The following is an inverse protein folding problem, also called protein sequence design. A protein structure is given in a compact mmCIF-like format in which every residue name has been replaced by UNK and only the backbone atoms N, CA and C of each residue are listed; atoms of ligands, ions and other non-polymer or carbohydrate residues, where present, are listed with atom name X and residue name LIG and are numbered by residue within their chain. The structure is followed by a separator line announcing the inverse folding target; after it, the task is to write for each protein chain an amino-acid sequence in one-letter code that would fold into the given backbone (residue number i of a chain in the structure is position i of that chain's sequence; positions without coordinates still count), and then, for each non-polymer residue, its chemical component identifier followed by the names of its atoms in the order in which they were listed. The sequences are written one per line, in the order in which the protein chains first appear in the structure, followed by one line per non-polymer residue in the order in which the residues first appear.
data_IF_269521163228
#
_entry.id   IF_269521163228
#
_cell.length_a   1.000
_cell.length_b   1.000
_cell.length_c   1.000
_cell.angle_alpha   90.00
_cell.angle_beta   90.00
_cell.angle_gamma   90.00
#
_symmetry.space_group_name_H-M   'P 1'
#
loop_
_entity.id
_entity.type
_entity.pdbx_description
1 polymer ?
#
# COMPACT_ATOMS: atom_id res chain seq x y z
N UNK A 1 50.66 55.48 -22.69
CA UNK A 1 49.45 55.53 -22.77
C UNK A 1 49.07 55.10 -23.70
N UNK A 2 47.76 53.22 -23.72
CA UNK A 2 47.44 53.54 -21.79
C UNK A 2 47.07 51.76 -22.44
N UNK A 3 47.34 51.04 -20.71
CA UNK A 3 47.30 49.26 -21.19
C UNK A 3 45.94 49.45 -20.70
N UNK A 4 44.29 48.96 -20.79
CA UNK A 4 43.20 48.24 -20.35
C UNK A 4 43.42 46.69 -20.22
N UNK A 5 43.25 46.61 -19.19
CA UNK A 5 43.06 44.84 -18.89
C UNK A 5 41.44 44.82 -18.33
N UNK A 6 41.16 43.28 -18.26
CA UNK A 6 40.16 42.83 -17.18
C UNK A 6 38.66 42.63 -17.47
N UNK A 7 39.02 41.91 -19.00
CA UNK A 7 37.50 41.01 -19.21
C UNK A 7 37.34 40.41 -18.27
N UNK A 8 36.66 40.45 -17.07
CA UNK A 8 36.54 39.60 -15.97
C UNK A 8 34.96 38.65 -16.39
N UNK A 9 35.85 36.97 -16.35
CA UNK A 9 35.06 35.76 -17.01
C UNK A 9 34.32 35.42 -15.63
N UNK A 10 33.57 36.33 -14.55
CA UNK A 10 33.11 36.13 -13.60
C UNK A 10 32.04 34.62 -14.06
N UNK A 11 32.17 33.42 -13.68
CA UNK A 11 31.52 32.24 -13.46
C UNK A 11 29.98 32.74 -12.59
N UNK A 12 28.91 32.18 -13.42
CA UNK A 12 27.59 33.11 -12.89
C UNK A 12 27.60 32.36 -11.72
N UNK A 13 26.99 33.22 -11.00
CA UNK A 13 27.22 32.69 -9.09
C UNK A 13 25.91 31.26 -9.03
N UNK A 14 26.13 30.90 -8.36
CA UNK A 14 25.25 29.40 -8.26
C UNK A 14 23.94 30.10 -7.79
N UNK A 15 23.17 29.55 -8.54
CA UNK A 15 21.79 30.01 -8.64
C UNK A 15 21.31 29.69 -6.88
N UNK A 16 20.62 30.87 -6.25
CA UNK A 16 20.37 30.38 -5.18
C UNK A 16 19.53 29.53 -4.55
N UNK A 17 20.18 28.35 -3.57
CA UNK A 17 19.26 27.59 -3.21
C UNK A 17 17.70 27.89 -2.91
N UNK A 18 16.85 27.25 -3.43
CA UNK A 18 15.42 27.41 -3.39
C UNK A 18 15.00 27.26 -1.91
N UNK A 19 14.62 28.31 -1.69
CA UNK A 19 13.71 28.25 -0.17
C UNK A 19 12.99 27.03 0.38
N UNK A 20 13.11 26.53 1.28
CA UNK A 20 12.64 24.97 1.49
C UNK A 20 11.14 25.59 1.51
N UNK A 21 10.62 24.58 0.64
CA UNK A 21 9.01 24.36 0.52
C UNK A 21 8.47 23.26 1.24
N UNK A 22 7.73 24.01 2.23
CA UNK A 22 6.86 23.27 3.01
C UNK A 22 5.66 21.85 2.48
N UNK A 23 6.35 21.16 2.31
CA UNK A 23 5.23 20.13 1.85
C UNK A 23 4.85 19.26 2.60
N UNK A 24 3.25 19.47 2.44
CA UNK A 24 2.36 18.87 2.96
C UNK A 24 2.36 17.15 2.44
N UNK A 25 1.59 16.39 3.75
CA UNK A 25 1.43 14.60 3.55
C UNK A 25 0.80 14.79 4.11
N UNK A 26 -0.34 13.65 3.29
CA UNK A 26 -1.42 12.67 4.31
C UNK A 26 -1.07 11.86 4.54
N UNK A 27 -1.35 11.23 6.13
CA UNK A 27 -1.87 9.95 6.79
C UNK A 27 -1.76 8.71 5.55
N UNK A 28 -0.58 7.59 5.32
CA UNK A 28 -0.98 6.38 4.62
C UNK A 28 -1.44 5.68 6.03
N UNK A 29 -3.12 5.06 5.73
CA UNK A 29 -3.61 4.09 6.55
C UNK A 29 -5.12 3.98 6.17
N UNK A 30 -5.63 3.35 6.96
CA UNK A 30 -6.97 3.08 6.87
C UNK A 30 -8.16 4.37 6.47
N UNK A 31 -8.95 3.51 5.16
CA UNK A 31 -8.86 4.45 4.30
C UNK A 31 -8.55 5.75 3.62
N UNK A 32 -7.36 5.64 3.47
CA UNK A 32 -6.42 6.58 2.91
C UNK A 32 -6.69 6.11 1.12
N UNK A 33 -6.31 6.71 0.21
CA UNK A 33 -6.41 6.32 -1.41
C UNK A 33 -5.37 5.29 -1.51
N UNK A 34 -3.98 5.59 -1.25
CA UNK A 34 -2.98 4.50 -1.24
C UNK A 34 -3.16 3.22 -0.27
N UNK A 35 -3.71 3.13 0.73
CA UNK A 35 -4.18 1.77 1.43
C UNK A 35 -5.14 1.24 0.92
N UNK A 36 -6.10 2.06 0.20
CA UNK A 36 -7.08 1.33 -0.28
C UNK A 36 -6.75 0.94 -2.07
N UNK A 37 -6.00 1.46 -2.15
CA UNK A 37 -6.09 0.86 -3.85
C UNK A 37 -4.61 0.23 -4.57
N UNK A 38 -3.30 0.72 -3.27
CA UNK A 38 -2.12 0.05 -4.09
C UNK A 38 -1.72 -1.23 -3.99
N UNK A 39 -2.52 -2.25 -3.00
CA UNK A 39 -2.57 -3.05 -2.68
C UNK A 39 -3.33 -4.09 -3.67
N UNK A 40 -4.17 -3.89 -4.48
CA UNK A 40 -5.37 -4.26 -4.77
C UNK A 40 -4.54 -5.12 -6.27
N UNK A 41 -4.96 -6.41 -6.65
CA UNK A 41 -4.24 -7.23 -7.55
C UNK A 41 -4.04 -6.67 -8.87
N UNK A 42 -5.19 -6.05 -9.41
CA UNK A 42 -5.46 -5.93 -10.52
C UNK A 42 -4.22 -4.70 -11.20
N UNK A 43 -3.75 -3.94 -9.86
CA UNK A 43 -2.30 -3.32 -10.19
C UNK A 43 -1.31 -4.27 -10.88
N UNK A 44 -1.25 -5.30 -10.71
CA UNK A 44 -0.37 -6.63 -11.20
C UNK A 44 -0.47 -6.75 -12.99
N UNK A 45 -1.30 -5.90 -13.54
CA UNK A 45 -1.28 -5.36 -14.68
C UNK A 45 -0.27 -4.52 -14.99
N UNK A 46 0.33 -3.65 -13.86
CA UNK A 46 0.90 -2.50 -14.46
C UNK A 46 2.36 -2.85 -14.38
N UNK A 47 2.97 -3.68 -13.86
CA UNK A 47 4.08 -4.23 -13.44
C UNK A 47 5.42 -4.14 -14.94
N UNK A 48 4.61 -4.23 -15.88
CA UNK A 48 5.17 -4.46 -17.12
C UNK A 48 5.71 -2.91 -17.39
N UNK A 49 4.43 -2.13 -17.42
CA UNK A 49 4.67 -0.34 -17.29
C UNK A 49 5.31 -0.27 -16.45
N UNK A 50 4.89 -0.25 -15.73
CA UNK A 50 6.52 0.31 -14.43
C UNK A 50 8.08 0.01 -14.40
N UNK A 51 7.87 -1.11 -14.40
CA UNK A 51 9.34 -1.50 -14.31
C UNK A 51 9.83 -0.93 -15.94
N UNK A 52 9.19 -1.20 -17.00
CA UNK A 52 9.82 -0.52 -17.99
C UNK A 52 10.40 1.25 -18.04
N UNK A 53 8.75 2.09 -17.30
CA UNK A 53 9.53 2.91 -17.35
C UNK A 53 10.56 3.52 -16.36
N UNK A 54 10.54 2.57 -15.49
CA UNK A 54 11.63 3.09 -14.48
C UNK A 54 12.85 2.41 -15.46
N UNK A 55 12.99 1.17 -16.05
CA UNK A 55 14.26 0.88 -16.44
C UNK A 55 14.22 1.59 -18.02
N UNK A 56 13.70 2.62 -18.34
CA UNK A 56 14.34 3.62 -19.75
C UNK A 56 15.00 4.81 -18.97
N UNK A 57 14.85 4.30 -17.22
CA UNK A 57 16.19 5.92 -17.23
C UNK A 57 17.44 5.76 -16.99
N UNK A 58 18.24 5.89 -17.44
CA UNK A 58 19.63 5.26 -17.54
C UNK A 58 20.30 4.79 -16.24
N UNK A 59 20.10 5.46 -15.31
CA UNK A 59 20.83 5.19 -13.94
C UNK A 59 20.63 4.16 -13.44
N UNK A 60 18.37 4.05 -13.68
CA UNK A 60 18.13 2.50 -13.04
C UNK A 60 18.32 1.18 -13.83
N UNK A 61 18.52 1.45 -15.13
CA UNK A 61 18.91 0.79 -15.96
C UNK A 61 20.41 0.08 -15.75
N UNK A 62 21.42 0.63 -15.77
CA UNK A 62 22.71 0.58 -15.17
C UNK A 62 22.55 -0.02 -14.31
N UNK A 63 22.11 0.32 -12.56
CA UNK A 63 21.85 -0.32 -11.52
C UNK A 63 21.34 -1.83 -11.65
N UNK A 64 20.35 -2.17 -12.77
CA UNK A 64 19.88 -2.88 -13.02
C UNK A 64 21.18 -4.43 -13.98
N UNK A 65 21.41 -3.61 -14.95
CA UNK A 65 22.39 -4.77 -15.61
C UNK A 65 24.02 -4.70 -14.51
N UNK A 66 24.83 -4.14 -13.99
CA UNK A 66 25.03 -4.41 -12.72
C UNK A 66 25.21 -5.04 -11.67
N UNK A 67 24.15 -5.06 -10.87
CA UNK A 67 23.63 -5.64 -9.71
C UNK A 67 22.67 -6.53 -9.97
N UNK A 68 22.29 -7.46 -10.99
CA UNK A 68 21.06 -7.85 -10.75
C UNK A 68 20.96 -9.10 -11.94
N UNK A 69 20.73 -10.17 -11.72
CA UNK A 69 20.57 -11.45 -12.46
C UNK A 69 19.17 -10.84 -13.30
N UNK A 70 18.70 -10.10 -13.84
CA UNK A 70 17.35 -9.90 -14.63
C UNK A 70 16.50 -10.58 -16.06
N UNK A 71 18.38 -10.67 -16.17
CA UNK A 71 18.24 -11.25 -17.77
C UNK A 71 18.26 -12.33 -17.69
N UNK A 72 18.37 -13.06 -16.72
CA UNK A 72 18.79 -14.67 -16.30
C UNK A 72 17.14 -15.24 -15.66
N UNK A 73 16.80 -14.29 -14.42
CA UNK A 73 15.55 -14.76 -13.61
C UNK A 73 14.29 -13.75 -13.58
N UNK A 74 13.88 -12.90 -14.72
CA UNK A 74 13.16 -11.35 -14.69
C UNK A 74 11.73 -12.26 -13.77
N UNK A 75 11.23 -12.97 -13.95
CA UNK A 75 10.14 -12.82 -13.22
C UNK A 75 10.15 -13.28 -11.62
N UNK A 76 11.06 -14.46 -11.03
CA UNK A 76 11.69 -14.64 -9.49
C UNK A 76 11.93 -13.30 -9.46
N UNK A 77 13.08 -12.52 -10.03
CA UNK A 77 13.22 -11.19 -9.68
C UNK A 77 12.05 -10.33 -9.06
N UNK A 78 11.10 -10.01 -10.13
CA UNK A 78 9.95 -9.58 -9.82
C UNK A 78 9.13 -10.04 -8.67
N UNK A 79 9.17 -11.55 -8.51
CA UNK A 79 8.53 -11.86 -7.53
C UNK A 79 8.83 -11.70 -6.35
N UNK A 80 10.55 -11.26 -5.93
CA UNK A 80 10.78 -11.53 -4.84
C UNK A 80 11.17 -9.61 -4.33
N UNK A 81 10.62 -8.90 -4.80
CA UNK A 81 10.39 -7.15 -4.81
C UNK A 81 9.47 -6.86 -4.43
N UNK A 82 8.17 -7.11 -4.92
CA UNK A 82 6.88 -6.93 -4.74
C UNK A 82 6.87 -6.83 -2.83
N UNK A 83 6.99 -8.27 -2.04
CA UNK A 83 6.93 -8.25 -0.91
C UNK A 83 7.52 -6.85 -0.06
N UNK A 84 8.48 -6.23 -0.24
CA UNK A 84 9.39 -5.45 0.72
C UNK A 84 8.04 -4.20 -0.07
N UNK A 85 8.11 -3.63 -1.50
CA UNK A 85 7.11 -2.69 -1.94
C UNK A 85 6.04 -3.04 -1.15
N UNK A 86 5.21 -3.22 -1.30
CA UNK A 86 3.80 -4.07 -0.48
C UNK A 86 4.03 -3.26 1.03
N UNK A 87 5.14 -3.87 1.80
CA UNK A 87 5.46 -3.26 2.98
C UNK A 87 5.64 -2.17 3.59
N UNK A 88 6.11 -1.16 2.52
CA UNK A 88 6.43 0.20 2.47
C UNK A 88 5.04 1.02 3.22
N UNK A 89 4.05 0.42 2.60
CA UNK A 89 2.67 0.93 2.82
C UNK A 89 1.64 0.15 4.24
N UNK A 90 1.96 -1.46 4.23
CA UNK A 90 1.33 -2.19 5.11
C UNK A 90 1.87 -2.05 6.26
N UNK A 91 2.99 -2.29 6.46
CA UNK A 91 3.26 -2.81 7.53
C UNK A 91 3.99 -1.56 8.78
N UNK A 92 2.94 -1.45 9.52
CA UNK A 92 2.50 -0.57 10.43
C UNK A 92 3.91 -0.73 11.60
N UNK A 93 5.21 -1.14 11.35
CA UNK A 93 6.59 -1.38 12.75
C UNK A 93 7.11 0.02 13.20
N UNK A 94 7.30 0.23 13.91
CA UNK A 94 8.63 1.33 14.15
C UNK A 94 9.62 1.38 13.55
N UNK A 95 10.21 -0.15 13.27
CA UNK A 95 11.54 -0.25 12.16
C UNK A 95 11.65 0.50 10.76
N UNK A 96 9.78 0.27 10.36
CA UNK A 96 9.36 0.11 9.25
C UNK A 96 10.10 -0.59 7.86
N UNK A 97 9.47 -0.96 6.99
CA UNK A 97 9.88 -1.84 5.86
C UNK A 97 10.49 -0.57 5.06
N UNK A 98 10.19 0.15 4.94
CA UNK A 98 10.77 1.24 3.93
C UNK A 98 12.50 1.70 4.32
N UNK A 99 13.25 1.80 5.30
CA UNK A 99 14.70 1.95 5.62
C UNK A 99 15.01 0.56 5.03
N UNK A 100 14.33 -0.87 5.11
CA UNK A 100 15.04 -2.01 4.78
C UNK A 100 15.05 -1.97 2.87
N UNK A 101 13.70 -1.06 2.55
CA UNK A 101 13.83 -1.57 1.10
C UNK A 101 15.11 -0.39 0.45
N UNK A 102 15.55 1.10 1.52
CA UNK A 102 16.64 1.96 1.36
C UNK A 102 17.99 1.22 1.51
N UNK A 103 18.12 0.25 2.31
CA UNK A 103 19.54 -0.72 2.42
C UNK A 103 19.61 -1.78 1.47
N UNK A 104 18.71 -2.14 0.81
CA UNK A 104 18.79 -2.79 -0.69
C UNK A 104 19.78 -2.04 -1.63
N UNK A 105 19.56 -0.76 -1.70
CA UNK A 105 20.20 0.43 -2.81
C UNK A 105 21.40 1.12 -2.06
N UNK A 106 21.98 0.49 -0.85
CA UNK A 106 23.01 1.45 -0.46
C UNK A 106 24.74 0.91 -1.38
N UNK A 107 24.38 0.06 -2.14
CA UNK A 107 25.99 -0.41 -2.53
C UNK A 107 25.29 -0.12 -4.01
N UNK A 108 24.25 0.20 -4.65
CA UNK A 108 24.20 0.07 -6.44
C UNK A 108 24.84 1.24 -6.76
N UNK A 109 26.01 1.20 -7.34
CA UNK A 109 26.43 2.47 -8.20
C UNK A 109 27.38 2.33 -9.15
N UNK A 110 27.32 3.04 -10.29
CA UNK A 110 27.99 2.58 -11.39
C UNK A 110 28.51 3.46 -12.35
N UNK A 111 28.63 3.12 -13.64
CA UNK A 111 28.57 3.88 -14.77
C UNK A 111 27.21 3.39 -15.87
N UNK A 112 26.60 4.31 -15.86
CA UNK A 112 25.48 3.85 -17.01
C UNK A 112 25.76 3.87 -18.29
N UNK A 113 24.96 3.56 -19.11
CA UNK A 113 25.22 3.68 -20.91
C UNK A 113 25.47 4.95 -21.84
N UNK A 114 24.95 5.85 -20.91
CA UNK A 114 25.15 7.83 -21.46
C UNK A 114 26.88 7.86 -21.13
N UNK A 115 27.73 7.18 -20.00
CA UNK A 115 28.74 7.45 -19.60
C UNK A 115 28.47 8.25 -18.20
N UNK A 116 27.49 8.84 -17.85
CA UNK A 116 26.98 9.15 -16.54
C UNK A 116 27.43 8.40 -15.24
N UNK A 117 27.86 9.00 -14.21
CA UNK A 117 28.02 8.12 -12.94
C UNK A 117 26.37 7.79 -11.88
N UNK A 118 26.05 6.52 -11.74
CA UNK A 118 24.64 7.00 -10.91
C UNK A 118 25.00 6.43 -9.96
N UNK A 119 24.07 6.25 -8.83
CA UNK A 119 23.77 5.82 -7.19
C UNK A 119 22.31 5.65 -7.27
N UNK A 120 21.97 4.84 -6.37
CA UNK A 120 20.73 4.04 -6.41
C UNK A 120 19.66 5.15 -5.54
N UNK A 121 20.43 5.34 -4.89
CA UNK A 121 20.04 6.36 -3.57
C UNK A 121 20.38 8.13 -4.15
N UNK A 122 20.55 8.02 -4.99
CA UNK A 122 20.59 9.62 -6.00
C UNK A 122 19.25 10.00 -5.59
N UNK A 123 18.53 10.75 -5.32
CA UNK A 123 17.30 11.31 -4.78
C UNK A 123 16.52 11.62 -6.18
N UNK A 124 17.03 12.02 -6.82
CA UNK A 124 15.76 12.43 -8.21
C UNK A 124 15.61 10.74 -8.96
N UNK A 125 16.74 9.92 -9.21
CA UNK A 125 16.52 8.52 -9.57
C UNK A 125 15.33 8.07 -8.58
N UNK A 126 15.75 8.32 -7.43
CA UNK A 126 15.35 7.26 -6.22
C UNK A 126 13.69 7.77 -6.47
N UNK A 127 13.50 8.94 -6.61
CA UNK A 127 12.02 9.64 -6.48
C UNK A 127 11.28 8.93 -7.98
N UNK A 128 12.35 9.13 -8.92
CA UNK A 128 11.35 8.60 -10.11
C UNK A 128 11.25 7.15 -9.76
N UNK A 129 11.57 6.27 -9.20
CA UNK A 129 11.28 4.84 -9.11
C UNK A 129 9.99 4.72 -8.37
N UNK A 130 9.73 5.85 -7.28
CA UNK A 130 8.78 6.16 -6.40
C UNK A 130 7.36 6.47 -6.84
N UNK A 131 7.43 7.46 -7.79
CA UNK A 131 6.63 8.07 -8.28
C UNK A 131 5.93 7.14 -9.69
N UNK A 132 6.48 6.34 -9.74
CA UNK A 132 6.03 5.17 -11.18
C UNK A 132 5.12 4.27 -10.16
N UNK A 133 5.40 4.00 -9.04
CA UNK A 133 4.46 3.18 -8.10
C UNK A 133 2.96 3.62 -7.31
N UNK A 134 2.53 5.12 -7.24
CA UNK A 134 1.42 5.63 -7.21
C UNK A 134 0.99 6.07 -8.47
N UNK A 135 1.69 6.00 -9.21
CA UNK A 135 1.02 5.97 -10.60
C UNK A 135 0.15 5.50 -11.23
N UNK A 136 0.51 4.30 -10.70
CA UNK A 136 -0.49 2.81 -11.45
C UNK A 136 -1.55 3.49 -10.98
N UNK A 137 -2.17 3.47 -9.34
CA UNK A 137 -3.17 4.08 -8.82
C UNK A 137 -4.00 5.17 -9.78
N UNK A 138 -3.13 6.00 -10.09
CA UNK A 138 -3.81 7.36 -10.85
C UNK A 138 -4.32 6.75 -12.22
N UNK A 139 -3.32 6.27 -13.14
CA UNK A 139 -3.45 5.72 -14.10
C UNK A 139 -4.58 4.68 -14.24
N UNK A 140 -4.77 3.89 -13.39
CA UNK A 140 -5.80 2.27 -13.56
C UNK A 140 -6.99 3.60 -12.83
N UNK A 141 -7.12 3.82 -12.01
CA UNK A 141 -8.59 4.89 -11.91
C UNK A 141 -8.90 5.63 -13.01
N UNK A 142 -8.58 6.15 -14.04
CA UNK A 142 -8.34 7.45 -15.04
C UNK A 142 -8.81 6.30 -16.20
N UNK A 143 -8.30 5.15 -16.40
CA UNK A 143 -8.76 4.18 -17.62
C UNK A 143 -9.54 3.13 -17.08
N UNK A 144 -10.19 2.62 -16.03
CA UNK A 144 -10.45 1.61 -15.29
C UNK A 144 -11.71 1.67 -14.13
N UNK A 145 -11.42 2.85 -13.73
CA UNK A 145 -12.37 2.66 -12.74
C UNK A 145 -13.63 2.85 -13.04
N UNK A 146 -15.00 2.43 -12.53
CA UNK A 146 -15.92 2.83 -12.49
C UNK A 146 -16.03 4.62 -11.94
N UNK A 147 -15.75 4.72 -10.68
CA UNK A 147 -15.64 6.06 -10.02
C UNK A 147 -14.24 6.30 -10.09
N UNK A 148 -14.54 8.02 -10.88
CA UNK A 148 -12.48 8.74 -11.25
C UNK A 148 -12.56 9.69 -9.85
N UNK A 149 -11.22 9.63 -9.80
CA UNK A 149 -10.96 10.39 -8.34
C UNK A 149 -11.05 11.79 -8.88
N UNK A 150 -11.64 12.59 -7.60
CA UNK A 150 -12.16 14.15 -7.89
C UNK A 150 -10.32 14.83 -7.90
N UNK A 151 -10.69 16.49 -8.10
CA UNK A 151 -9.20 17.05 -8.07
C UNK A 151 -8.38 16.63 -6.62
N UNK A 152 -9.24 16.82 -5.81
CA UNK A 152 -8.78 16.72 -4.16
C UNK A 152 -8.46 15.27 -3.86
N UNK A 153 -8.69 14.62 -4.61
CA UNK A 153 -8.69 13.39 -4.02
C UNK A 153 -7.43 12.70 -5.09
N UNK A 154 -7.12 13.17 -5.99
CA UNK A 154 -6.00 13.12 -6.80
C UNK A 154 -4.32 14.26 -5.93
N UNK A 155 -4.75 15.00 -5.43
CA UNK A 155 -3.77 16.01 -4.67
C UNK A 155 -3.65 15.41 -3.55
N UNK A 156 -4.51 15.04 -2.73
CA UNK A 156 -4.19 13.70 -1.62
C UNK A 156 -3.93 12.36 -1.99
N UNK A 157 -3.72 11.92 -3.32
CA UNK A 157 -3.14 11.10 -3.52
C UNK A 157 -1.11 11.38 -3.36
N UNK A 158 -0.85 12.38 -3.80
CA UNK A 158 0.58 12.88 -4.16
C UNK A 158 0.68 12.97 -2.81
N UNK A 159 0.02 13.56 -2.07
CA UNK A 159 0.61 13.94 -0.29
C UNK A 159 0.83 12.39 0.27
N UNK A 160 0.02 11.39 -0.24
CA UNK A 160 -0.05 10.25 0.78
C UNK A 160 1.43 9.48 0.08
N UNK A 161 1.86 10.24 -1.16
CA UNK A 161 2.78 9.54 -1.51
C UNK A 161 4.36 10.04 -1.39
N UNK A 162 4.08 11.26 -0.92
CA UNK A 162 4.67 12.05 0.07
C UNK A 162 5.30 11.04 1.36
N UNK A 163 4.08 10.85 2.08
CA UNK A 163 4.02 10.23 3.46
C UNK A 163 5.14 8.67 2.93
N UNK A 164 4.71 8.01 1.91
CA UNK A 164 5.54 7.01 1.79
C UNK A 164 6.92 7.32 1.32
N UNK A 165 7.30 8.33 0.90
CA UNK A 165 8.93 8.56 0.39
C UNK A 165 9.45 8.65 2.01
N UNK A 166 8.95 9.09 2.79
CA UNK A 166 9.44 9.66 4.03
C UNK A 166 9.78 8.42 4.52
N UNK A 167 9.18 7.44 4.33
CA UNK A 167 9.33 5.57 4.84
C UNK A 167 11.07 5.54 4.74
N UNK A 168 11.21 6.35 3.27
CA UNK A 168 12.58 5.41 2.93
C UNK A 168 13.51 6.73 3.88
N UNK A 169 13.74 7.81 3.89
CA UNK A 169 14.86 8.57 5.40
C UNK A 169 15.37 9.28 3.99
N UNK A 170 15.04 9.63 2.75
CA UNK A 170 15.59 10.43 1.80
C UNK A 170 15.24 11.91 1.91
N UNK A 171 16.20 12.49 1.36
CA UNK A 171 15.91 14.06 1.24
C UNK A 171 14.60 14.47 0.26
N UNK A 172 13.46 15.33 0.69
CA UNK A 172 12.09 15.74 0.17
C UNK A 172 12.81 16.63 -0.95
N UNK A 173 14.06 17.18 -1.61
CA UNK A 173 14.05 17.91 -2.48
C UNK A 173 13.32 17.75 -3.60
N UNK A 174 13.69 16.25 -4.17
CA UNK A 174 12.36 16.06 -5.67
C UNK A 174 10.99 16.05 -5.48
N UNK A 175 10.41 16.11 -4.42
CA UNK A 175 9.14 15.81 -3.79
C UNK A 175 8.62 16.74 -4.21
N UNK A 176 7.00 16.78 -4.46
CA UNK A 176 5.89 17.43 -4.59
C UNK A 176 5.32 17.23 -3.69
N UNK A 177 3.69 17.69 -3.84
CA UNK A 177 2.81 17.80 -2.57
C UNK A 177 1.28 17.85 -3.45
N UNK A 178 1.28 18.19 -5.09
CA UNK A 178 0.00 18.36 -5.17
C UNK A 178 0.15 17.71 -7.06
N UNK A 179 -1.17 17.32 -7.53
CA UNK A 179 -1.22 16.73 -8.64
C UNK A 179 -0.48 17.74 -10.13
N UNK A 180 -0.98 18.58 -9.54
CA UNK A 180 -0.41 19.92 -11.23
C UNK A 180 1.22 19.50 -10.79
N UNK A 181 1.86 19.46 -10.22
CA UNK A 181 3.61 19.66 -9.77
C UNK A 181 4.02 17.76 -10.38
N UNK A 182 3.01 16.68 -9.89
CA UNK A 182 3.38 16.06 -10.51
C UNK A 182 3.17 15.72 -11.36
N UNK A 183 1.90 16.22 -12.80
CA UNK A 183 2.38 16.17 -14.34
C UNK A 183 3.25 17.01 -14.61
N UNK A 184 3.42 18.01 -14.27
CA UNK A 184 4.38 18.47 -14.89
C UNK A 184 6.10 17.96 -15.12
N UNK A 185 6.33 17.30 -13.92
CA UNK A 185 7.16 16.12 -13.29
C UNK A 185 7.24 15.43 -14.40
N UNK A 186 6.20 14.66 -14.69
CA UNK A 186 6.30 13.10 -15.00
C UNK A 186 5.55 13.51 -16.85
N UNK A 187 5.37 14.72 -17.36
CA UNK A 187 5.89 15.27 -18.74
C UNK A 187 7.33 15.38 -18.87
N UNK A 188 7.89 15.91 -18.01
CA UNK A 188 9.27 15.97 -18.06
C UNK A 188 10.30 14.80 -18.06
N UNK A 189 10.03 14.06 -17.42
CA UNK A 189 10.35 12.92 -17.39
C UNK A 189 10.21 12.12 -18.72
N UNK A 190 9.49 12.20 -19.03
CA UNK A 190 8.86 11.30 -20.23
C UNK A 190 9.65 12.00 -21.73
N UNK A 191 9.73 12.92 -21.48
CA UNK A 191 9.99 13.88 -23.17
C UNK A 191 11.51 14.57 -22.90
N UNK A 192 12.36 14.29 -21.53
CA UNK A 192 13.68 15.07 -22.13
C UNK A 192 14.41 13.94 -20.77
N UNK A 193 13.82 13.07 -20.24
CA UNK A 193 14.83 11.75 -19.38
C UNK A 193 14.84 10.45 -19.61
N UNK A 194 14.17 9.98 -20.33
CA UNK A 194 13.48 8.58 -20.71
C UNK A 194 14.27 8.18 -21.76
N UNK A 195 15.09 7.32 -21.68
CA UNK A 195 15.66 6.78 -23.39
C UNK A 195 15.33 5.05 -23.41
N UNK A 196 15.09 4.71 -24.37
CA UNK A 196 15.23 3.18 -24.57
C UNK A 196 16.73 2.47 -24.66
N UNK A 197 16.92 2.23 -23.37
CA UNK A 197 18.12 1.65 -22.72
C UNK A 197 18.52 0.54 -23.62
N UNK A 198 19.39 -0.12 -22.84
CA UNK A 198 20.02 -1.52 -23.02
C UNK A 198 18.85 -2.33 -22.71
N UNK A 199 18.45 -2.33 -21.15
CA UNK A 199 17.37 -2.97 -20.65
C UNK A 199 16.17 -2.58 -21.50
N UNK A 200 15.74 -1.91 -21.67
CA UNK A 200 13.97 -1.79 -22.09
C UNK A 200 13.85 -2.59 -23.62
N UNK A 201 15.55 -2.67 -24.32
CA UNK A 201 15.59 -3.53 -25.12
C UNK A 201 15.01 -4.87 -25.32
N UNK A 202 15.76 -5.31 -24.72
CA UNK A 202 15.56 -6.69 -24.03
C UNK A 202 14.17 -6.89 -23.59
N UNK A 203 13.82 -6.10 -22.67
CA UNK A 203 12.28 -6.32 -21.66
C UNK A 203 11.23 -5.71 -22.64
N UNK A 204 11.30 -5.04 -23.75
CA UNK A 204 10.34 -5.05 -24.80
C UNK A 204 10.22 -6.28 -25.94
N UNK A 205 11.23 -6.77 -25.96
CA UNK A 205 11.21 -8.27 -26.63
C UNK A 205 10.98 -9.53 -25.72
N UNK A 206 10.77 -9.51 -24.65
CA UNK A 206 10.95 -10.88 -23.56
C UNK A 206 10.11 -11.70 -24.07
N UNK A 207 9.15 -11.44 -24.81
CA UNK A 207 8.55 -12.96 -25.46
C UNK A 207 9.23 -13.35 -26.63
N UNK A 208 10.51 -12.58 -26.83
CA UNK A 208 11.04 -13.82 -28.10
C UNK A 208 12.47 -14.30 -27.03
N UNK A 209 12.60 -14.01 -25.72
CA UNK A 209 13.16 -14.82 -25.04
C UNK A 209 13.07 -15.86 -24.19
N UNK A 210 13.79 -17.22 -23.89
CA UNK A 210 13.16 -18.17 -23.17
C UNK A 210 13.30 -17.99 -21.81
N UNK A 211 12.14 -17.40 -21.41
CA UNK A 211 11.67 -17.32 -19.90
C UNK A 211 11.78 -18.32 -18.86
N UNK A 212 12.20 -18.12 -17.97
CA UNK A 212 12.40 -19.55 -16.62
C UNK A 212 10.70 -19.13 -16.00
N UNK A 213 10.62 -20.32 -15.86
CA UNK A 213 8.94 -20.25 -15.21
C UNK A 213 9.08 -19.73 -13.94
N UNK A 214 7.72 -19.28 -13.68
CA UNK A 214 7.42 -18.57 -12.40
C UNK A 214 7.41 -19.36 -11.07
N UNK A 215 7.59 -19.09 -9.72
CA UNK A 215 7.77 -20.20 -9.20
C UNK A 215 6.16 -20.75 -8.57
N UNK A 216 6.26 -22.17 -8.81
CA UNK A 216 5.55 -22.64 -8.44
C UNK A 216 4.46 -23.21 -9.85
N UNK A 217 5.10 -22.97 -10.72
CA UNK A 217 4.65 -23.66 -12.08
C UNK A 217 5.64 -24.83 -12.64
N UNK A 218 4.39 -25.93 -12.90
CA UNK A 218 5.40 -27.00 -13.42
C UNK A 218 6.03 -26.37 -14.62
N UNK A 219 7.93 -26.80 -14.86
CA UNK A 219 8.16 -26.91 -16.29
C UNK A 219 7.37 -27.35 -17.37
N UNK A 220 6.95 -28.61 -17.49
CA UNK A 220 6.46 -29.19 -18.39
C UNK A 220 5.20 -27.83 -18.97
N UNK A 221 4.37 -27.62 -18.06
CA UNK A 221 3.21 -26.60 -18.27
C UNK A 221 3.23 -25.34 -19.20
N UNK A 222 4.93 -24.67 -18.29
CA UNK A 222 5.28 -23.79 -18.53
C UNK A 222 5.81 -23.29 -19.98
N UNK A 223 6.68 -24.45 -20.36
CA UNK A 223 7.45 -24.87 -21.92
C UNK A 223 6.07 -24.57 -22.70
N UNK A 224 4.86 -25.33 -22.58
CA UNK A 224 3.52 -25.45 -23.11
C UNK A 224 3.12 -23.61 -23.46
N UNK A 225 2.94 -23.05 -21.86
CA UNK A 225 2.40 -21.89 -21.90
C UNK A 225 2.81 -20.73 -22.08
N UNK A 226 4.43 -21.13 -21.81
CA UNK A 226 4.77 -19.68 -21.86
C UNK A 226 5.17 -18.63 -23.06
N UNK A 227 5.02 -18.35 -24.18
CA UNK A 227 5.47 -17.87 -25.56
C UNK A 227 3.66 -17.14 -25.24
N UNK A 228 2.80 -17.62 -25.75
CA UNK A 228 1.23 -16.57 -25.42
C UNK A 228 1.25 -15.94 -24.20
N UNK A 229 1.45 -16.44 -22.85
CA UNK A 229 1.93 -15.60 -22.11
C UNK A 229 2.49 -14.71 -21.67
N UNK A 230 3.82 -14.75 -22.45
CA UNK A 230 4.79 -13.22 -22.48
C UNK A 230 4.43 -12.62 -23.80
N UNK A 231 3.73 -12.58 -25.00
CA UNK A 231 3.18 -11.89 -25.68
C UNK A 231 2.06 -11.27 -25.13
N UNK A 232 1.16 -11.68 -24.23
CA UNK A 232 -0.38 -11.32 -23.64
C UNK A 232 0.45 -10.00 -22.45
N UNK A 233 1.38 -10.52 -21.84
CA UNK A 233 2.08 -9.40 -20.92
C UNK A 233 2.61 -8.65 -21.61
N UNK A 234 3.84 -8.72 -22.56
CA UNK A 234 4.41 -7.16 -23.48
C UNK A 234 3.07 -6.91 -24.43
N UNK A 235 2.38 -7.12 -24.86
CA UNK A 235 0.97 -6.14 -25.34
C UNK A 235 0.03 -5.87 -24.51
N UNK A 236 -0.08 -5.88 -23.13
CA UNK A 236 -0.58 -5.68 -21.83
C UNK A 236 0.23 -3.81 -21.81
N UNK A 237 1.93 -4.35 -21.69
CA UNK A 237 2.54 -3.38 -21.20
C UNK A 237 2.74 -2.04 -21.98
N UNK A 238 2.49 -2.47 -23.49
CA UNK A 238 2.50 -1.80 -24.26
C UNK A 238 0.94 -1.18 -24.40
N UNK A 239 -0.19 -1.50 -24.27
CA UNK A 239 -1.25 -1.02 -24.14
C UNK A 239 -1.47 -0.17 -23.30
N UNK A 240 -0.58 -0.53 -21.81
CA UNK A 240 -0.66 0.27 -20.82
C UNK A 240 -0.02 1.79 -21.04
N UNK A 241 1.21 1.57 -21.69
CA UNK A 241 2.40 2.73 -21.68
C UNK A 241 2.02 4.32 -21.94
N UNK A 242 2.31 5.02 -21.79
CA UNK A 242 2.59 6.22 -22.41
C UNK A 242 2.65 5.89 -24.29
N UNK A 243 1.92 7.30 -24.65
CA UNK A 243 2.60 7.27 -25.92
C UNK A 243 3.65 7.52 -26.08
N UNK A 244 4.41 9.10 -25.61
CA UNK A 244 5.82 9.21 -25.68
C UNK A 244 6.99 8.27 -25.39
N UNK A 245 6.17 7.48 -24.27
CA UNK A 245 7.23 6.33 -23.97
C UNK A 245 7.06 5.32 -25.14
N UNK A 246 5.99 5.05 -25.58
CA UNK A 246 6.27 3.91 -26.52
C UNK A 246 6.85 4.62 -28.00
N UNK A 247 6.84 5.57 -28.59
CA UNK A 247 7.37 6.46 -29.64
C UNK A 247 9.00 6.14 -28.98
N UNK A 248 9.63 6.24 -28.16
CA UNK A 248 10.80 6.38 -27.35
C UNK A 248 11.11 4.86 -27.78
N UNK A 249 10.26 3.99 -27.02
CA UNK A 249 10.23 2.76 -26.98
C UNK A 249 10.33 1.79 -28.28
N UNK A 250 10.08 2.87 -29.89
CA UNK A 250 10.04 2.14 -30.88
C UNK A 250 8.25 1.22 -31.14
N UNK A 251 7.92 1.09 -30.22
CA UNK A 251 6.49 0.11 -30.32
C UNK A 251 5.56 0.64 -31.27
N UNK A 252 4.86 0.47 -32.54
CA UNK A 252 4.03 0.60 -33.58
C UNK A 252 2.37 0.32 -33.00
N UNK A 253 1.70 1.42 -32.82
CA UNK A 253 0.43 1.27 -32.17
C UNK A 253 -0.70 1.12 -33.29
N UNK A 254 -1.19 0.00 -33.26
CA UNK A 254 -2.14 -0.25 -34.71
C UNK A 254 -3.77 -0.31 -34.34
N UNK A 255 -4.53 -0.53 -35.51
CA UNK A 255 -5.77 -0.67 -35.40
C UNK A 255 -6.27 -1.51 -34.97
N UNK A 256 -5.97 -2.90 -35.12
CA UNK A 256 -5.88 -3.63 -34.26
C UNK A 256 -5.56 -4.13 -32.76
N UNK A 257 -4.40 -3.01 -32.07
CA UNK A 257 -4.07 -2.93 -31.03
C UNK A 257 -5.29 -1.86 -30.31
N UNK A 258 -5.33 -0.74 -30.81
CA UNK A 258 -6.77 0.07 -30.29
C UNK A 258 -7.76 -0.90 -30.53
N UNK A 259 -8.56 -1.65 -31.21
CA UNK A 259 -9.60 -2.35 -31.24
C UNK A 259 -9.65 -3.70 -29.49
N UNK A 260 -8.33 -3.75 -29.32
CA UNK A 260 -8.00 -4.96 -28.36
C UNK A 260 -7.91 -4.08 -27.00
N UNK A 261 -7.49 -3.25 -27.13
CA UNK A 261 -7.62 -2.08 -26.09
C UNK A 261 -8.99 -1.83 -25.36
N UNK A 262 -9.89 -1.56 -26.58
CA UNK A 262 -11.13 -1.08 -25.74
C UNK A 262 -11.09 -2.33 -25.45
N UNK A 263 -11.59 -3.46 -26.37
CA UNK A 263 -13.03 -4.35 -25.16
C UNK A 263 -11.70 -4.97 -23.82
N UNK A 264 -10.62 -4.48 -24.09
CA UNK A 264 -9.68 -4.82 -22.92
C UNK A 264 -10.18 -3.95 -21.54
N UNK A 265 -9.96 -2.52 -21.97
CA UNK A 265 -10.73 -1.36 -21.48
C UNK A 265 -11.82 -1.63 -20.59
N UNK A 266 -12.58 -1.93 -21.43
CA UNK A 266 -14.21 -2.38 -21.20
C UNK A 266 -14.36 -3.45 -20.26
N UNK A 267 -13.93 -4.16 -20.64
CA UNK A 267 -13.81 -5.30 -19.81
C UNK A 267 -13.50 -4.92 -18.04
N UNK A 268 -12.48 -4.17 -17.74
CA UNK A 268 -11.64 -3.95 -16.74
C UNK A 268 -12.90 -2.89 -16.12
N UNK A 269 -13.22 -2.06 -16.88
CA UNK A 269 -14.37 -1.17 -16.41
C UNK A 269 -15.67 -1.38 -16.04
N UNK A 270 -16.33 -2.41 -16.69
CA UNK A 270 -17.61 -3.58 -16.49
C UNK A 270 -17.29 -4.07 -15.03
N UNK A 271 -16.15 -4.47 -14.74
CA UNK A 271 -15.75 -5.55 -13.65
C UNK A 271 -15.26 -4.77 -12.85
N UNK A 272 -14.80 -3.44 -12.51
CA UNK A 272 -14.56 -2.74 -11.91
C UNK A 272 -15.40 -2.52 -10.44
N UNK A 273 -16.94 -2.16 -11.10
CA UNK A 273 -18.47 -1.78 -10.60
C UNK A 273 -18.02 -2.63 -9.52
N UNK A 274 -18.32 -4.13 -9.76
CA UNK A 274 -18.23 -5.25 -9.35
C UNK A 274 -17.23 -5.85 -8.36
N UNK A 275 -15.86 -5.48 -8.40
CA UNK A 275 -14.93 -5.83 -7.57
C UNK A 275 -15.20 -5.77 -6.08
N UNK A 276 -15.52 -4.85 -5.68
CA UNK A 276 -16.22 -4.97 -4.37
C UNK A 276 -16.69 -6.55 -3.61
N UNK A 277 -17.30 -7.02 -4.43
CA UNK A 277 -17.78 -8.64 -4.16
C UNK A 277 -17.36 -9.48 -3.82
N UNK A 278 -15.85 -8.87 -4.72
CA UNK A 278 -14.98 -10.20 -4.63
C UNK A 278 -14.61 -10.42 -3.00
N UNK A 279 -14.04 -11.25 -2.47
CA UNK A 279 -13.58 -11.71 -1.38
C UNK A 279 -12.19 -10.97 -1.43
N UNK A 280 -11.89 -10.53 -0.03
CA UNK A 280 -11.14 -9.45 0.52
C UNK A 280 -9.88 -10.52 -0.03
N UNK A 281 -9.44 -11.63 -0.01
CA UNK A 281 -8.24 -12.07 -0.16
C UNK A 281 -8.02 -12.23 -1.74
N UNK A 282 -8.91 -12.35 -2.37
CA UNK A 282 -8.97 -12.10 -3.66
C UNK A 282 -8.40 -11.03 -4.48
N UNK A 283 -8.53 -9.95 -3.63
CA UNK A 283 -8.61 -8.33 -4.28
C UNK A 283 -7.41 -8.09 -3.67
N UNK A 284 -6.95 -8.30 -2.94
CA UNK A 284 -5.11 -8.17 -2.45
C UNK A 284 -4.38 -8.58 -2.20
N UNK A 285 -2.76 -8.49 -2.32
CA UNK A 285 -1.66 -8.61 -2.39
C UNK A 285 -1.72 -9.68 -1.29
N UNK A 286 -0.97 -10.88 -1.01
CA UNK A 286 -1.23 -11.48 0.07
C UNK A 286 -0.53 -10.68 1.50
N UNK A 287 0.45 -9.44 1.42
CA UNK A 287 0.90 -8.50 2.36
C UNK A 287 0.45 -7.35 2.45
N UNK A 288 -0.37 -7.10 1.29
CA UNK A 288 -1.34 -5.71 1.79
C UNK A 288 -2.75 -6.58 2.35
N UNK A 289 -3.20 -7.86 2.49
CA UNK A 289 -4.62 -8.80 2.68
C UNK A 289 -3.87 -8.25 4.22
N UNK A 290 -2.84 -8.91 4.62
CA UNK A 290 -2.70 -9.32 5.99
C UNK A 290 -2.40 -7.84 6.79
N UNK A 291 -1.80 -6.82 6.04
CA UNK A 291 -1.92 -5.31 6.49
C UNK A 291 -3.50 -5.26 7.03
N UNK A 292 -4.00 -5.02 5.94
CA UNK A 292 -5.70 -4.52 6.16
C UNK A 292 -6.29 -5.59 6.87
N UNK A 293 -6.36 -7.04 7.50
CA UNK A 293 -6.82 -7.74 8.48
C UNK A 293 -6.14 -7.51 9.65
N UNK A 294 -5.22 -6.98 9.90
CA UNK A 294 -4.50 -6.90 10.86
C UNK A 294 -4.97 -5.61 11.94
N UNK A 295 -5.83 -4.93 11.08
CA UNK A 295 -7.01 -3.81 11.06
C UNK A 295 -8.60 -4.60 12.44
N UNK A 296 -8.96 -4.18 12.80
CA UNK A 296 -10.08 -4.47 13.61
C UNK A 296 -9.67 -5.71 14.81
N UNK A 297 -8.43 -5.56 14.94
CA UNK A 297 -7.78 -5.91 16.70
C UNK A 297 -7.03 -4.90 17.51
N UNK A 298 -7.30 -3.83 16.78
CA UNK A 298 -7.30 -2.33 18.29
C UNK A 298 -7.75 -2.46 19.16
N UNK A 299 -8.69 -2.97 19.86
CA UNK A 299 -9.36 -4.18 21.01
C UNK A 299 -8.13 -5.23 22.13
N UNK A 300 -7.48 -5.88 20.78
CA UNK A 300 -6.55 -6.63 20.92
C UNK A 300 -5.62 -6.21 21.45
N UNK A 301 -5.20 -5.01 20.68
CA UNK A 301 -3.79 -4.18 20.52
C UNK A 301 -3.53 -3.30 21.87
N UNK A 302 -4.47 -2.62 22.14
CA UNK A 302 -4.43 -1.67 23.66
C UNK A 302 -4.93 -2.99 24.71
N UNK A 303 -5.05 -3.97 24.40
CA UNK A 303 -5.40 -5.01 25.68
C UNK A 303 -6.55 -5.32 26.49
N UNK A 304 -7.78 -4.42 25.39
CA UNK A 304 -9.06 -4.52 26.08
C UNK A 304 -9.63 -6.31 25.70
N UNK A 305 -9.04 -7.10 24.71
CA UNK A 305 -8.87 -8.47 25.02
C UNK A 305 -7.03 -9.06 25.34
N UNK A 306 -7.41 -10.45 25.84
CA UNK A 306 -6.01 -10.84 26.12
C UNK A 306 -5.44 -11.58 24.63
N UNK A 307 -6.43 -12.06 23.91
CA UNK A 307 -6.19 -12.76 22.92
C UNK A 307 -6.18 -12.23 21.75
N UNK A 308 -5.63 -11.98 20.44
CA UNK A 308 -6.34 -11.62 19.23
C UNK A 308 -7.57 -12.42 19.05
N UNK A 309 -7.47 -13.65 19.19
CA UNK A 309 -8.75 -14.70 18.51
C UNK A 309 -9.92 -14.46 19.50
N UNK A 310 -9.68 -14.12 20.76
CA UNK A 310 -10.57 -13.32 21.91
C UNK A 310 -11.28 -12.14 20.98
N UNK A 311 -10.31 -11.36 20.82
CA UNK A 311 -11.13 -10.05 20.36
C UNK A 311 -11.77 -10.47 18.85
N UNK A 312 -11.26 -11.10 18.26
CA UNK A 312 -12.03 -11.36 16.48
C UNK A 312 -13.22 -12.20 16.69
N UNK A 313 -13.52 -13.03 17.99
CA UNK A 313 -14.75 -13.27 18.35
C UNK A 313 -15.58 -12.98 18.96
N UNK A 314 -15.02 -12.05 19.81
CA UNK A 314 -15.87 -10.91 20.21
C UNK A 314 -16.92 -10.34 19.31
N UNK A 315 -15.89 -9.46 18.26
CA UNK A 315 -16.22 -9.12 17.00
C UNK A 315 -17.35 -9.45 16.42
N UNK A 316 -17.49 -11.09 16.22
CA UNK A 316 -18.22 -11.83 15.09
C UNK A 316 -19.87 -11.96 16.09
N UNK A 317 -19.67 -12.10 17.22
CA UNK A 317 -20.55 -12.56 18.47
C UNK A 317 -21.45 -10.94 18.95
N UNK A 318 -20.97 -9.75 18.50
CA UNK A 318 -21.82 -8.71 18.31
C UNK A 318 -21.23 -7.92 19.59
N UNK A 319 -20.56 -8.25 20.46
CA UNK A 319 -19.66 -8.13 22.13
C UNK A 319 -18.66 -6.92 21.62
N UNK A 320 -18.61 -6.22 20.43
CA UNK A 320 -18.04 -4.95 20.04
C UNK A 320 -18.45 -4.31 18.96
N UNK A 321 -18.90 -3.07 19.49
CA UNK A 321 -19.43 -1.73 18.89
C UNK A 321 -18.51 -0.66 18.57
N UNK A 322 -18.96 -0.01 17.51
CA UNK A 322 -17.66 1.14 17.38
C UNK A 322 -18.80 2.26 16.61
N UNK A 323 -19.09 2.65 17.36
CA UNK A 323 -20.00 4.36 17.28
C UNK A 323 -21.44 3.76 17.03
N UNK A 324 -21.49 3.00 17.87
CA UNK A 324 -23.03 2.34 18.34
C UNK A 324 -23.03 1.34 17.37
N UNK A 325 -22.56 0.89 16.48
CA UNK A 325 -22.64 -0.24 15.55
C UNK A 325 -21.96 -1.51 15.62
N UNK A 326 -22.45 -2.63 15.98
CA UNK A 326 -21.50 -4.12 15.70
C UNK A 326 -20.33 -3.81 14.47
N UNK A 327 -19.52 -3.89 15.89
CA UNK A 327 -18.01 -4.25 14.71
C UNK A 327 -17.57 -5.26 14.37
N UNK A 328 -17.26 -5.49 13.15
CA UNK A 328 -16.66 -6.27 11.98
C UNK A 328 -15.41 -6.48 12.78
N UNK A 329 -14.63 -7.92 12.74
CA UNK A 329 -13.37 -8.21 13.31
C UNK A 329 -12.38 -7.87 12.70
N UNK A 330 -12.62 -6.78 11.65
CA UNK A 330 -12.02 -6.52 10.39
C UNK A 330 -11.76 -4.71 10.10
N UNK A 331 -13.03 -4.49 11.10
CA UNK A 331 -13.47 -3.12 11.21
C UNK A 331 -12.16 -2.23 11.41
N UNK A 332 -12.04 -0.83 10.86
CA UNK A 332 -10.89 -0.24 11.13
C UNK A 332 -11.35 1.03 12.29
N UNK A 333 -10.70 1.38 13.22
CA UNK A 333 -11.07 2.55 14.11
C UNK A 333 -10.00 3.56 14.26
N UNK A 334 -10.84 4.74 14.13
CA UNK A 334 -9.96 6.41 13.75
C UNK A 334 -9.93 7.26 15.19
N UNK A 335 -9.33 7.85 15.62
CA UNK A 335 -9.11 8.68 16.66
C UNK A 335 -10.29 9.18 16.76
N UNK A 336 -10.82 9.69 18.05
CA UNK A 336 -12.29 10.12 18.01
C UNK A 336 -13.49 8.86 18.03
N UNK A 337 -12.87 8.00 17.70
CA UNK A 337 -14.06 6.59 17.38
C UNK A 337 -14.38 6.17 18.79
N UNK A 338 -15.91 5.87 19.47
CA UNK A 338 -16.18 5.31 20.53
C UNK A 338 -16.20 3.84 20.10
N UNK A 339 -15.57 3.04 21.17
CA UNK A 339 -15.62 1.85 20.99
C UNK A 339 -16.34 1.00 22.20
N UNK A 340 -17.13 0.44 22.05
CA UNK A 340 -17.78 -0.11 23.08
C UNK A 340 -17.21 -1.80 23.12
N UNK A 341 -16.94 -2.28 24.20
CA UNK A 341 -16.89 -4.28 24.41
C UNK A 341 -17.19 -4.38 25.90
N UNK A 342 -17.87 -5.76 25.44
CA UNK A 342 -18.35 -6.14 26.74
C UNK A 342 -17.23 -7.26 26.42
N UNK A 343 -16.93 -7.52 27.96
CA UNK A 343 -15.87 -8.83 28.07
C UNK A 343 -16.04 -9.21 29.95
N UNK A 344 -16.02 -10.12 29.90
CA UNK A 344 -15.99 -10.98 31.50
C UNK A 344 -17.71 -10.50 31.91
N UNK A 345 -18.39 -9.93 31.55
CA UNK A 345 -19.76 -9.54 31.87
C UNK A 345 -19.87 -8.03 32.38
N UNK A 346 -18.54 -7.54 32.14
CA UNK A 346 -18.29 -5.86 32.03
C UNK A 346 -18.18 -5.20 30.76
N UNK A 347 -19.26 -3.89 30.82
CA UNK A 347 -19.12 -3.29 29.63
C UNK A 347 -17.97 -2.19 29.66
N UNK A 348 -17.15 -2.03 28.83
CA UNK A 348 -16.31 -1.24 28.78
C UNK A 348 -16.33 -0.12 27.35
N UNK A 349 -16.41 1.21 27.72
CA UNK A 349 -16.33 2.56 27.14
C UNK A 349 -15.18 3.10 26.82
N UNK A 350 -14.54 3.17 25.85
CA UNK A 350 -13.41 4.08 26.02
C UNK A 350 -13.29 4.54 24.31
N UNK A 351 -12.70 5.37 23.96
CA UNK A 351 -12.44 6.64 22.92
C UNK A 351 -11.10 6.48 22.21
N UNK A 352 -11.07 6.22 21.20
CA UNK A 352 -9.83 6.16 20.57
C UNK A 352 -9.09 7.57 20.43
N UNK A 353 -8.04 7.46 20.95
CA UNK A 353 -7.13 8.65 21.35
C UNK A 353 -5.87 8.32 19.90
N UNK A 354 -4.82 7.37 19.78
CA UNK A 354 -4.26 6.62 18.75
C UNK A 354 -4.72 5.12 18.20
N UNK A 355 -5.27 5.10 16.96
CA UNK A 355 -5.03 3.92 16.54
C UNK A 355 -4.11 3.15 16.64
N UNK A 356 -3.42 2.04 17.36
CA UNK A 356 -2.32 1.13 16.96
C UNK A 356 -2.41 -0.42 16.52
N UNK A 357 -1.83 -1.20 15.96
CA UNK A 357 -2.03 -2.28 15.12
C UNK A 357 -1.47 -3.49 15.71
N UNK A 358 -0.06 -3.10 16.37
CA UNK A 358 1.01 -3.87 17.23
C UNK A 358 0.40 -4.01 18.81
N UNK A 359 0.13 -5.08 19.71
CA UNK A 359 -0.20 -4.56 21.06
C UNK A 359 0.87 -4.71 21.65
N UNK A 360 0.35 -3.01 22.59
CA UNK A 360 1.57 -2.76 23.35
C UNK A 360 1.85 -3.02 24.69
N UNK A 361 2.85 -2.52 25.82
CA UNK A 361 2.33 -2.74 27.31
C UNK A 361 1.23 -2.28 27.71
N UNK A 362 0.77 -2.22 29.03
CA UNK A 362 -0.15 -1.74 29.46
C UNK A 362 -0.35 0.36 29.82
N UNK A 363 0.91 0.40 30.21
CA UNK A 363 1.23 2.12 29.97
C UNK A 363 1.20 2.85 28.71
N UNK A 364 1.61 1.96 27.64
CA UNK A 364 1.61 2.54 26.16
C UNK A 364 -0.16 2.40 25.58
N UNK A 365 -0.54 1.03 25.63
CA UNK A 365 -1.98 1.30 25.47
C UNK A 365 -3.11 1.94 26.72
N UNK A 366 -2.79 2.68 27.52
CA UNK A 366 -3.31 3.75 28.25
C UNK A 366 -3.18 5.03 27.20
N UNK A 367 -2.08 5.61 26.72
CA UNK A 367 -1.98 6.48 26.14
C UNK A 367 -3.14 6.20 24.36
N UNK A 368 -2.97 5.02 24.12
CA UNK A 368 -4.02 5.07 22.88
C UNK A 368 -5.17 4.92 23.16
N UNK A 369 -5.78 5.17 24.04
CA UNK A 369 -7.43 5.18 24.58
C UNK A 369 -7.72 6.18 25.82
N UNK A 370 -8.79 6.62 26.04
CA UNK A 370 -9.53 7.52 26.74
C UNK A 370 -10.54 6.51 27.28
N UNK A 371 -10.52 6.46 28.76
CA UNK A 371 -11.28 4.86 29.03
C UNK A 371 -12.80 5.77 30.35
N UNK A 372 -13.85 5.82 29.41
CA UNK A 372 -15.06 6.26 29.72
C UNK A 372 -15.64 5.67 30.26
N UNK A 373 -15.56 4.18 30.54
CA UNK A 373 -16.59 3.11 31.25
C UNK A 373 -16.96 3.84 33.04
N UNK A 374 -18.05 3.75 33.04
CA UNK A 374 -18.98 3.63 34.24
C UNK A 374 -17.92 3.01 35.28
N UNK A 375 -18.07 3.88 36.42
CA UNK A 375 -17.53 2.95 37.37
C UNK A 375 -17.89 1.99 37.81
N UNK A 376 -17.20 1.11 38.38
CA UNK A 376 -17.53 -0.47 38.91
C UNK A 376 -18.56 -0.04 39.95
N UNK A 377 -19.28 -0.90 39.72
CA UNK A 377 -20.85 -1.25 40.82
C UNK A 377 -19.89 -1.12 42.27
N UNK A 378 -20.40 -0.56 43.38
CA UNK A 378 -20.37 -0.34 44.50
C UNK A 378 -19.65 -2.29 45.35
N UNK A 379 -18.65 -2.42 45.91
CA UNK A 379 -18.31 -3.76 46.36
C UNK A 379 -19.71 -4.57 47.31
N UNK A 380 -20.46 -3.50 48.06
CA UNK A 380 -21.50 -4.39 48.34
C UNK A 380 -22.92 -4.60 47.88
N UNK A 381 -22.54 -4.22 46.63
CA UNK A 381 -23.97 -4.27 45.20
C UNK A 381 -22.91 -5.50 44.78
N UNK A 382 -21.78 -5.82 44.59
CA UNK A 382 -21.24 -7.07 43.96
C UNK A 382 -21.69 -8.07 44.98
N UNK A 383 -20.90 -8.04 46.25
CA UNK A 383 -21.38 -9.14 47.44
C UNK A 383 -23.07 -9.48 48.12
N UNK A 384 -23.52 -8.62 47.51
CA UNK A 384 -25.21 -8.86 47.51
C UNK A 384 -26.12 -9.78 46.55
N UNK A 385 -24.83 -9.99 45.20
CA UNK A 385 -25.34 -11.15 44.41
C UNK A 385 -25.52 -12.54 44.79
N UNK A 386 -26.93 -13.04 44.78
CA UNK A 386 -26.71 -14.35 44.94
C UNK A 386 -25.93 -15.62 43.90
N UNK A 387 -24.92 -16.33 44.87
CA UNK A 387 -23.90 -16.99 44.03
C UNK A 387 -24.38 -18.13 44.60
N UNK A 388 -24.59 -19.09 43.73
CA UNK A 388 -24.86 -20.54 43.91
C UNK A 388 -23.68 -20.99 43.97
N UNK A 389 -23.74 -22.19 44.79
CA UNK A 389 -22.19 -23.18 44.92
C UNK A 389 -22.06 -24.04 43.87
N UNK A 390 -20.33 -23.25 43.79
CA UNK A 390 -19.89 -24.59 42.61
C UNK A 390 -20.10 -25.91 42.88
N UNK A 391 -20.44 -26.64 42.26
CA UNK A 391 -20.87 -28.19 41.77
C UNK A 391 -22.54 -28.44 41.92
N UNK A 392 -23.62 -27.39 42.02
CA UNK A 392 -24.68 -27.53 42.58
C UNK A 392 -25.40 -28.26 41.55
N UNK A 393 -25.04 -28.68 40.20
CA UNK A 393 -25.73 -29.24 39.35
C UNK A 393 -26.77 -28.17 38.63
N UNK A 394 -27.47 -28.14 37.83
CA UNK A 394 -28.87 -28.02 37.00
C UNK A 394 -29.91 -27.49 38.07
N UNK A 395 -30.48 -26.54 38.02
CA UNK A 395 -31.30 -26.37 39.12
C UNK A 395 -32.66 -27.67 39.00
N UNK A 396 -33.13 -27.90 40.42
CA UNK A 396 -33.87 -28.75 40.57
C UNK A 396 -35.30 -28.28 39.93
N UNK A 397 -36.39 -29.08 39.79
CA UNK A 397 -37.91 -28.56 39.41
C UNK A 397 -38.20 -27.54 40.57
N UNK A 398 -37.97 -27.71 41.68
CA UNK A 398 -38.55 -27.22 42.63
C UNK A 398 -37.99 -25.40 42.66
N UNK A 399 -36.58 -25.55 42.44
CA UNK A 399 -35.99 -24.16 42.43
C UNK A 399 -36.24 -23.59 41.19
N UNK A 400 -36.53 -24.40 40.15
CA UNK A 400 -36.77 -23.79 38.94
C UNK A 400 -38.18 -22.85 38.91
N UNK A 401 -39.18 -23.58 40.08
CA UNK A 401 -40.40 -23.16 40.06
C UNK A 401 -40.06 -21.70 40.81
N UNK A 402 -39.74 -21.46 41.90
CA UNK A 402 -39.06 -20.72 42.99
C UNK A 402 -38.53 -19.47 42.03
N UNK A 403 -37.52 -19.52 40.84
CA UNK A 403 -36.86 -18.64 40.32
C UNK A 403 -38.14 -18.18 38.92
N UNK A 404 -38.69 -18.90 39.11
CA UNK A 404 -40.17 -18.67 37.79
C UNK A 404 -41.36 -17.31 38.44
N UNK A 405 -41.32 -17.86 40.19
CA UNK A 405 -42.27 -17.04 41.08
C UNK A 405 -41.05 -15.81 41.29
N UNK A 406 -40.17 -16.11 41.29
CA UNK A 406 -39.11 -14.48 41.13
C UNK A 406 -38.67 -13.59 40.49
N UNK A 407 -39.35 -13.99 39.09
CA UNK A 407 -39.57 -13.42 37.86
C UNK A 407 -40.76 -13.11 37.36
N UNK A 408 -41.26 -13.43 37.83
CA UNK A 408 -42.70 -12.62 37.71
C UNK A 408 -43.20 -13.39 36.84
N UNK A 409 -43.17 -14.71 36.50
CA UNK A 409 -43.49 -15.58 34.98
C UNK A 409 -44.50 -16.63 35.54
N UNK A 410 -45.04 -16.77 36.46
CA UNK A 410 -46.45 -17.14 36.76
C UNK A 410 -47.54 -16.52 36.29
N UNK A 411 -48.90 -16.81 36.08
CA UNK A 411 -50.24 -15.59 35.70
C UNK A 411 -50.69 -15.24 37.17
#
# INVERSE_FOLDING_TARGET
MSSDPDTDTRRPKPQARPEPRELRADPIGPGSLTWTHFGDVRGLLYLGRAGTLQNMHPAVSGALQDHSNFFDNPLDRLFRSLPPIYGVVYDRTEEGTGTLVRNFHTDLKGIDETGGRYHALAPDTFWWTHVTFFEVILDFNERFAYKKFTAEQKDQLVREAVTWWRCYGLTDRPAFDDYASFRTYWEDMLDNHLINTHTTKWSTRIAEHDIAPAPKVPTWLWRLTSRPTMAVANWIGKALMPEKARETLGWEWTPRDERMYFWFARFLTLTDRFWHLLPLQLRYAPRAYSGIRAQGLWTWAVRLFKTRSQAATACRSGHVRVNGTSAKAAQQVKAGDEVRVRVSGIERIVVVVKPITKRVSAVLAADCLQDNSPPPPPPELIASIPRRDRGAGRPTKRERRDLEKLRGLEP
#
